data_IF_695367149481
#
_entry.id   IF_695367149481
#
_cell.length_a   1.000
_cell.length_b   1.000
_cell.length_c   1.000
_cell.angle_alpha   90.00
_cell.angle_beta   90.00
_cell.angle_gamma   90.00
#
_symmetry.space_group_name_H-M   'P 1'
#
loop_
_entity.id
_entity.type
_entity.pdbx_description
1 polymer ?
#
# COMPACT_ATOMS: atom_id res chain seq x y z
N UNK A 1 18.28 -27.32 4.76
CA UNK A 1 17.83 -27.16 3.30
C UNK A 1 18.00 -25.93 2.76
N UNK A 2 18.54 -26.06 1.75
CA UNK A 2 18.49 -24.64 1.18
C UNK A 2 17.48 -23.72 0.78
N UNK A 3 17.34 -22.39 1.14
CA UNK A 3 16.35 -22.26 0.17
C UNK A 3 16.47 -20.50 -0.39
N UNK A 4 15.47 -19.48 -0.72
CA UNK A 4 15.83 -18.41 -1.05
C UNK A 4 14.49 -17.85 -0.11
N UNK A 5 14.61 -16.50 -0.24
CA UNK A 5 13.31 -15.46 0.79
C UNK A 5 13.76 -14.57 -0.01
N UNK A 6 12.80 -14.64 -0.80
CA UNK A 6 12.12 -12.98 -1.47
C UNK A 6 11.97 -12.23 -0.66
N UNK A 7 12.27 -10.87 -1.09
CA UNK A 7 12.47 -9.10 -0.49
C UNK A 7 11.97 -8.12 -1.29
N UNK A 8 12.23 -7.15 -0.84
CA UNK A 8 12.35 -5.49 -1.54
C UNK A 8 11.02 -5.76 -2.79
N UNK A 9 11.52 -5.43 -3.94
CA UNK A 9 10.71 -5.49 -4.98
C UNK A 9 9.67 -6.35 -5.72
N UNK A 10 10.49 -7.79 -5.32
CA UNK A 10 9.69 -8.77 -5.58
C UNK A 10 9.08 -9.84 -4.65
N UNK A 11 9.34 -9.04 -2.93
CA UNK A 11 8.47 -9.63 -2.34
C UNK A 11 7.15 -8.65 -2.21
N UNK A 12 7.00 -6.90 -2.65
CA UNK A 12 6.07 -6.34 -2.83
C UNK A 12 5.68 -6.82 -4.24
N UNK A 13 5.37 -7.67 -5.42
CA UNK A 13 5.33 -7.65 -6.11
C UNK A 13 4.09 -9.19 -5.97
N UNK A 14 4.89 -9.64 -5.34
CA UNK A 14 3.86 -10.89 -4.38
C UNK A 14 3.03 -10.45 -3.62
N UNK A 15 3.08 -9.94 -3.33
CA UNK A 15 1.92 -9.38 -2.03
C UNK A 15 0.71 -8.25 -2.75
N UNK A 16 0.91 -7.89 -3.76
CA UNK A 16 0.09 -6.78 -4.95
C UNK A 16 -0.32 -7.86 -5.72
N UNK A 17 0.16 -9.38 -6.28
CA UNK A 17 -0.03 -10.49 -7.01
C UNK A 17 -1.42 -10.92 -6.16
N UNK A 18 -0.76 -11.77 -4.93
CA UNK A 18 -1.72 -12.10 -3.88
C UNK A 18 -2.67 -11.27 -3.98
N UNK A 19 -3.13 -9.66 -3.43
CA UNK A 19 -3.62 -8.99 -3.20
C UNK A 19 -4.70 -8.66 -3.99
N UNK A 20 -4.52 -9.15 -5.04
CA UNK A 20 -5.10 -8.92 -6.75
C UNK A 20 -6.10 -10.26 -6.51
N UNK A 21 -5.50 -11.30 -6.24
CA UNK A 21 -6.55 -12.68 -6.75
C UNK A 21 -6.96 -13.00 -5.11
N UNK A 22 -7.06 -12.28 -4.45
CA UNK A 22 -7.51 -12.12 -3.09
C UNK A 22 -8.59 -10.96 -2.59
N UNK A 23 -9.18 -10.45 -4.03
CA UNK A 23 -10.04 -9.43 -3.89
C UNK A 23 -11.23 -10.04 -4.01
N UNK A 24 -12.24 -9.86 -2.54
CA UNK A 24 -13.87 -9.77 -3.07
C UNK A 24 -14.89 -8.43 -3.23
N UNK A 25 -16.02 -9.00 -3.22
CA UNK A 25 -16.84 -7.66 -4.08
C UNK A 25 -17.34 -6.91 -2.32
N UNK A 26 -17.61 -6.06 -2.57
CA UNK A 26 -17.83 -5.00 -1.12
C UNK A 26 -18.82 -5.81 -0.65
N UNK A 27 -19.99 -6.56 -0.45
CA UNK A 27 -20.77 -7.29 0.29
C UNK A 27 -20.26 -8.47 0.92
N UNK A 28 -19.46 -8.87 0.54
CA UNK A 28 -18.65 -10.02 1.00
C UNK A 28 -17.99 -9.36 2.62
N UNK A 29 -17.29 -8.72 1.63
CA UNK A 29 -16.20 -7.92 2.73
C UNK A 29 -16.99 -7.29 4.09
N UNK A 30 -18.32 -7.20 3.81
CA UNK A 30 -18.78 -6.17 5.11
C UNK A 30 -19.35 -7.68 6.30
N UNK A 31 -20.07 -8.94 5.14
CA UNK A 31 -20.29 -9.38 6.07
C UNK A 31 -18.87 -10.85 6.88
N UNK A 32 -18.11 -10.93 5.90
CA UNK A 32 -16.83 -11.10 6.65
C UNK A 32 -16.26 -10.30 7.92
N UNK A 33 -16.84 -10.77 8.55
CA UNK A 33 -16.28 -9.66 10.13
C UNK A 33 -15.00 -9.54 10.98
N UNK A 34 -14.15 -10.61 10.33
CA UNK A 34 -12.90 -11.00 10.50
C UNK A 34 -11.93 -11.87 9.48
N UNK A 35 -10.65 -11.50 8.99
CA UNK A 35 -9.91 -11.88 8.63
C UNK A 35 -9.95 -13.11 9.14
N UNK A 36 -10.61 -14.54 8.31
CA UNK A 36 -10.00 -15.73 8.63
C UNK A 36 -8.39 -15.99 8.65
N UNK A 37 -7.88 -17.10 9.49
CA UNK A 37 -6.56 -17.39 9.62
C UNK A 37 -6.36 -18.09 8.76
N UNK A 38 -6.95 -18.66 7.11
CA UNK A 38 -7.34 -19.31 6.52
C UNK A 38 -6.98 -18.17 5.31
N UNK A 39 -7.56 -17.00 5.16
CA UNK A 39 -7.28 -16.55 4.01
C UNK A 39 -6.23 -15.67 4.19
N UNK A 40 -5.54 -15.77 4.49
CA UNK A 40 -3.48 -15.26 4.53
C UNK A 40 -3.21 -16.55 4.28
N UNK A 41 -2.02 -16.27 3.90
CA UNK A 41 -0.78 -17.95 3.09
C UNK A 41 -0.03 -18.28 4.47
N UNK A 42 -0.64 -17.98 5.81
CA UNK A 42 0.33 -18.05 6.97
C UNK A 42 -0.05 -19.13 7.92
N UNK A 43 0.75 -19.97 7.84
CA UNK A 43 0.74 -21.22 8.73
C UNK A 43 2.43 -21.36 9.99
N UNK A 44 2.99 -20.85 9.38
CA UNK A 44 4.60 -21.44 10.07
C UNK A 44 5.48 -19.96 9.30
N UNK A 45 5.74 -19.13 10.84
CA UNK A 45 6.37 -18.60 11.04
C UNK A 45 7.75 -18.47 11.18
N UNK A 46 8.69 -19.05 9.90
CA UNK A 46 10.41 -19.43 10.55
C UNK A 46 10.84 -18.36 11.76
N UNK A 47 11.94 -18.86 12.32
CA UNK A 47 12.72 -17.84 12.94
C UNK A 47 13.81 -17.14 11.78
N UNK A 48 14.59 -15.88 11.99
CA UNK A 48 15.74 -15.43 11.06
C UNK A 48 16.45 -16.09 10.63
N UNK A 49 16.51 -17.74 11.43
CA UNK A 49 17.42 -18.85 10.52
C UNK A 49 17.45 -18.94 9.11
N UNK A 50 16.26 -19.10 8.92
CA UNK A 50 16.19 -18.74 7.03
C UNK A 50 16.92 -18.26 6.14
N UNK A 51 17.58 -17.13 6.65
CA UNK A 51 18.46 -16.47 6.18
C UNK A 51 19.88 -16.79 6.33
N UNK A 52 20.03 -18.23 7.57
CA UNK A 52 21.51 -18.70 6.90
C UNK A 52 21.49 -19.58 5.57
N UNK A 53 20.44 -20.17 5.42
CA UNK A 53 20.18 -21.09 4.37
C UNK A 53 19.84 -20.36 3.29
N UNK A 54 19.91 -19.04 3.35
CA UNK A 54 19.34 -18.60 1.70
C UNK A 54 19.77 -18.74 0.51
N UNK A 55 20.11 -18.73 -0.27
CA UNK A 55 21.00 -18.80 -1.34
C UNK A 55 21.05 -17.76 -2.20
N UNK A 56 22.50 -17.81 -2.15
CA UNK A 56 23.13 -16.40 -3.29
C UNK A 56 23.51 -17.22 -5.00
N UNK A 57 23.64 -18.63 -4.60
CA UNK A 57 23.82 -18.92 -6.33
C UNK A 57 23.17 -18.95 -7.13
N UNK A 58 22.69 -18.43 -8.21
CA UNK A 58 21.89 -18.51 -9.03
C UNK A 58 21.38 -19.89 -9.84
N UNK A 59 22.16 -20.74 -9.77
CA UNK A 59 22.21 -21.89 -10.25
C UNK A 59 21.25 -23.01 -8.93
N UNK A 60 21.22 -22.73 -7.78
CA UNK A 60 20.52 -22.87 -6.85
C UNK A 60 18.98 -22.44 -6.68
N UNK A 61 19.19 -20.68 -6.89
CA UNK A 61 18.01 -20.09 -6.77
C UNK A 61 16.81 -21.24 -8.00
N UNK A 62 17.71 -21.15 -9.16
CA UNK A 62 16.79 -21.66 -10.14
C UNK A 62 16.10 -23.14 -9.76
N UNK A 63 17.60 -24.07 -9.23
CA UNK A 63 16.64 -25.31 -8.88
C UNK A 63 15.67 -25.62 -7.72
N UNK A 64 15.57 -24.46 -6.91
CA UNK A 64 14.53 -24.31 -5.99
C UNK A 64 13.47 -23.85 -6.50
N UNK A 65 13.13 -22.74 -7.07
CA UNK A 65 12.07 -22.29 -7.96
C UNK A 65 11.68 -23.54 -8.99
N UNK A 66 12.38 -24.19 -9.77
CA UNK A 66 11.99 -25.25 -10.64
C UNK A 66 11.35 -26.20 -9.87
N UNK A 67 11.87 -26.59 -8.43
CA UNK A 67 11.56 -27.84 -7.57
C UNK A 67 9.80 -27.05 -7.07
N UNK A 68 9.65 -25.78 -6.91
CA UNK A 68 8.76 -24.63 -6.33
C UNK A 68 7.41 -25.44 -7.28
N UNK A 69 7.79 -24.82 -8.72
CA UNK A 69 6.96 -24.95 -10.09
C UNK A 69 6.09 -26.37 -9.95
N UNK A 70 7.32 -27.40 -10.01
CA UNK A 70 6.81 -29.03 -9.98
C UNK A 70 5.68 -29.24 -8.80
N UNK A 71 6.48 -28.98 -7.64
CA UNK A 71 5.51 -29.42 -6.14
C UNK A 71 4.47 -28.68 -6.41
N UNK A 72 3.96 -27.66 -7.37
CA UNK A 72 2.57 -27.44 -7.33
C UNK A 72 2.16 -26.42 -6.75
N UNK A 73 1.91 -24.54 -7.03
CA UNK A 73 1.96 -23.95 -5.82
C UNK A 73 1.14 -22.85 -6.27
N UNK A 74 0.08 -22.27 -5.53
CA UNK A 74 -0.68 -21.43 -5.54
C UNK A 74 -0.31 -20.00 -6.95
N UNK A 75 -1.57 -20.19 -8.00
CA UNK A 75 -1.41 -19.30 -9.02
C UNK A 75 -0.53 -18.05 -9.03
N UNK A 76 -0.61 -17.32 -7.91
CA UNK A 76 -0.53 -16.02 -7.53
C UNK A 76 1.15 -16.11 -7.64
N UNK A 77 1.64 -17.49 -7.07
CA UNK A 77 3.17 -17.59 -6.82
C UNK A 77 3.69 -18.48 -7.70
N UNK A 78 2.74 -19.36 -8.88
CA UNK A 78 3.52 -19.80 -10.20
C UNK A 78 4.06 -18.89 -11.35
N UNK A 79 3.04 -18.03 -11.23
CA UNK A 79 2.77 -16.70 -12.05
C UNK A 79 4.13 -16.17 -11.54
N UNK A 80 4.33 -15.52 -10.33
CA UNK A 80 5.65 -14.52 -10.20
C UNK A 80 7.21 -15.46 -10.45
N UNK A 81 7.05 -16.61 -9.83
CA UNK A 81 8.28 -17.07 -9.75
C UNK A 81 8.37 -17.75 -11.69
N UNK A 82 7.60 -18.07 -12.37
CA UNK A 82 7.57 -18.32 -13.82
C UNK A 82 8.59 -17.40 -14.22
N UNK A 83 7.92 -15.92 -13.98
CA UNK A 83 8.69 -14.68 -14.58
C UNK A 83 10.09 -14.39 -14.03
N UNK A 84 10.10 -14.76 -12.80
CA UNK A 84 11.76 -14.39 -12.25
C UNK A 84 12.37 -15.94 -12.46
N UNK A 85 12.33 -17.40 -12.97
CA UNK A 85 12.62 -17.85 -13.97
C UNK A 85 13.52 -17.53 -15.01
N UNK A 86 11.75 -17.18 -16.05
CA UNK A 86 12.41 -16.68 -17.42
C UNK A 86 13.74 -15.21 -17.26
N UNK A 87 13.62 -14.71 -16.66
CA UNK A 87 14.70 -13.64 -16.03
C UNK A 87 16.25 -14.48 -15.65
N UNK A 88 16.10 -15.04 -15.32
CA UNK A 88 17.62 -16.39 -14.14
C UNK A 88 17.84 -16.43 -15.98
N UNK A 89 16.84 -17.35 -16.78
CA UNK A 89 17.48 -18.12 -18.23
C UNK A 89 17.97 -17.14 -19.03
N UNK A 90 17.30 -15.83 -19.25
CA UNK A 90 17.86 -15.04 -20.85
C UNK A 90 19.25 -14.58 -20.31
N UNK A 91 19.76 -14.08 -19.64
CA UNK A 91 21.00 -13.70 -19.03
C UNK A 91 21.77 -14.90 -19.49
N UNK A 92 21.59 -15.48 -20.00
CA UNK A 92 22.84 -16.55 -20.57
C UNK A 92 23.26 -16.24 -21.78
N UNK A 93 22.02 -15.46 -22.68
CA UNK A 93 21.85 -15.27 -24.49
C UNK A 93 22.26 -14.09 -24.96
N UNK A 94 22.75 -12.73 -24.44
CA UNK A 94 22.37 -11.47 -24.76
C UNK A 94 24.18 -10.88 -24.83
N UNK A 95 25.05 -11.76 -25.38
CA UNK A 95 25.79 -10.68 -26.66
C UNK A 95 24.70 -10.65 -28.40
N UNK A 96 23.90 -9.38 -27.86
CA UNK A 96 22.95 -8.63 -29.15
C UNK A 96 23.19 -6.92 -29.02
N UNK A 97 23.89 -6.57 -29.94
CA UNK A 97 23.67 -5.58 -30.54
C UNK A 97 22.67 -4.64 -30.29
N UNK A 98 22.92 -3.31 -29.83
CA UNK A 98 21.83 -2.00 -30.00
C UNK A 98 21.08 -1.86 -31.48
N UNK A 99 19.62 -2.14 -31.54
CA UNK A 99 19.18 -1.06 -32.06
C UNK A 99 17.85 -0.18 -31.31
N UNK A 100 18.13 0.94 -31.77
CA UNK A 100 16.68 1.99 -31.16
C UNK A 100 15.17 1.44 -31.85
N UNK A 101 14.15 0.95 -31.32
CA UNK A 101 12.75 1.12 -31.99
C UNK A 101 11.93 0.66 -30.94
N UNK A 102 10.57 1.68 -30.96
CA UNK A 102 9.43 1.56 -30.09
C UNK A 102 8.98 1.36 -28.95
N UNK A 103 9.09 1.92 -28.03
CA UNK A 103 8.39 1.44 -26.93
C UNK A 103 6.93 1.06 -26.67
N UNK A 104 6.80 -0.49 -26.85
CA UNK A 104 5.35 -0.96 -26.15
C UNK A 104 5.08 -0.43 -24.74
N UNK A 105 3.93 -0.57 -24.47
CA UNK A 105 3.57 -0.06 -22.89
C UNK A 105 2.93 -1.79 -22.60
N UNK A 106 3.76 -2.51 -22.24
CA UNK A 106 3.35 -3.94 -21.68
C UNK A 106 4.61 -3.99 -20.67
N UNK A 107 4.07 -3.97 -19.37
CA UNK A 107 5.16 -3.82 -18.22
C UNK A 107 5.90 -5.28 -17.85
N UNK A 108 6.94 -4.85 -18.62
CA UNK A 108 7.88 -6.46 -18.75
C UNK A 108 9.24 -5.67 -19.00
N UNK A 109 9.36 -4.65 -18.02
CA UNK A 109 10.89 -3.84 -17.98
C UNK A 109 12.27 -4.85 -16.87
N UNK A 110 12.88 -5.99 -17.15
CA UNK A 110 14.01 -6.41 -16.48
C UNK A 110 13.72 -6.39 -15.13
N UNK A 111 12.99 -6.95 -14.63
CA UNK A 111 12.48 -7.67 -12.90
C UNK A 111 14.15 -8.30 -12.42
N UNK A 112 14.76 -7.68 -11.49
CA UNK A 112 15.48 -8.34 -11.19
C UNK A 112 14.77 -9.13 -9.98
N UNK A 113 15.33 -10.29 -9.84
CA UNK A 113 15.24 -11.26 -8.41
C UNK A 113 15.89 -10.58 -7.04
N UNK A 114 14.85 -10.16 -6.46
CA UNK A 114 15.47 -9.75 -5.25
C UNK A 114 15.56 -11.34 -3.76
N UNK A 115 16.65 -11.14 -3.82
CA UNK A 115 16.83 -12.54 -2.20
C UNK A 115 17.42 -11.82 -1.20
N UNK A 116 16.65 -12.11 -0.24
CA UNK A 116 17.38 -11.66 1.16
C UNK A 116 18.05 -12.93 1.68
N UNK A 117 19.82 -12.32 2.27
CA UNK A 117 19.70 -13.61 3.42
C UNK A 117 20.99 -13.32 4.18
N UNK A 118 20.97 -14.18 4.90
CA UNK A 118 22.63 -13.75 5.59
C UNK A 118 23.86 -12.95 5.18
N UNK A 119 24.86 -12.30 5.88
CA UNK A 119 25.74 -11.50 4.94
C UNK A 119 27.09 -12.50 4.54
N UNK A 120 27.25 -13.17 3.65
CA UNK A 120 28.58 -13.93 3.26
C UNK A 120 29.44 -13.46 2.70
N UNK A 121 30.27 -13.32 3.21
CA UNK A 121 31.97 -12.62 2.07
C UNK A 121 32.32 -13.00 1.03
N UNK A 122 32.35 -11.90 -0.48
CA UNK A 122 32.64 -12.49 -1.18
C UNK A 122 31.59 -12.84 -2.35
N UNK A 123 30.36 -12.96 -2.04
CA UNK A 123 29.27 -13.21 -3.01
C UNK A 123 29.10 -11.76 -3.39
N UNK A 124 28.56 -11.51 -5.26
CA UNK A 124 28.42 -10.98 -6.07
C UNK A 124 27.20 -10.72 -5.90
N UNK A 125 26.33 -10.13 -6.45
CA UNK A 125 25.23 -9.79 -7.19
C UNK A 125 25.32 -10.45 -8.95
N UNK A 126 24.37 -11.19 -8.94
CA UNK A 126 24.93 -12.25 -10.45
C UNK A 126 23.43 -11.53 -11.94
N UNK A 127 23.55 -11.44 -12.64
CA UNK A 127 22.86 -10.68 -13.84
C UNK A 127 21.25 -11.65 -13.59
N UNK A 128 20.28 -10.70 -13.44
CA UNK A 128 18.93 -11.28 -12.94
C UNK A 128 19.02 -11.51 -11.64
N UNK A 129 19.79 -11.23 -10.86
CA UNK A 129 19.83 -11.70 -9.27
C UNK A 129 20.05 -10.97 -8.71
N UNK A 130 19.81 -9.67 -7.48
CA UNK A 130 20.06 -8.73 -6.24
C UNK A 130 20.27 -9.90 -5.19
N UNK A 131 20.72 -10.20 -4.65
CA UNK A 131 20.78 -10.63 -3.07
C UNK A 131 21.54 -9.61 -2.62
N UNK A 132 20.16 -9.35 -1.63
CA UNK A 132 20.84 -8.32 -0.19
C UNK A 132 21.22 -9.04 1.06
N UNK A 133 22.14 -8.66 1.00
CA UNK A 133 23.21 -9.33 2.43
C UNK A 133 22.52 -8.02 3.89
N UNK A 134 22.05 -9.30 4.81
CA UNK A 134 21.60 -8.62 6.12
C UNK A 134 22.21 -9.12 7.06
N UNK A 135 22.50 -8.26 8.16
CA UNK A 135 22.84 -8.62 9.83
C UNK A 135 22.12 -8.54 10.64
N UNK A 136 21.14 -7.25 9.80
CA UNK A 136 19.73 -7.26 11.55
C UNK A 136 19.29 -8.02 11.88
N UNK A 137 18.88 -7.93 13.21
CA UNK A 137 17.77 -8.09 14.00
C UNK A 137 15.91 -8.62 13.73
N UNK A 138 15.98 -9.52 13.51
CA UNK A 138 14.51 -9.18 12.69
C UNK A 138 13.29 -10.05 13.94
N UNK A 139 12.18 -8.99 13.95
CA UNK A 139 11.36 -9.22 15.15
C UNK A 139 11.01 -10.75 14.50
N UNK A 140 9.88 -11.21 15.39
CA UNK A 140 8.66 -12.34 15.08
C UNK A 140 8.23 -12.44 13.89
N UNK A 141 7.55 -13.37 12.95
CA UNK A 141 6.64 -13.18 11.98
C UNK A 141 7.60 -12.05 10.78
N UNK A 142 8.78 -11.56 10.53
CA UNK A 142 9.35 -11.74 9.71
C UNK A 142 9.69 -12.07 8.26
N UNK A 143 9.66 -13.63 8.35
CA UNK A 143 9.58 -14.62 7.24
C UNK A 143 7.96 -15.32 7.42
N UNK A 144 8.13 -15.82 5.86
CA UNK A 144 6.77 -16.46 6.17
C UNK A 144 7.39 -17.48 4.62
N UNK A 145 6.52 -19.09 5.38
CA UNK A 145 7.32 -20.14 4.27
C UNK A 145 5.96 -20.42 2.87
N UNK A 146 6.28 -20.08 1.64
CA UNK A 146 4.94 -19.48 0.68
C UNK A 146 5.24 -21.29 -0.07
N UNK A 147 6.16 -22.08 0.01
CA UNK A 147 6.54 -22.89 -0.89
C UNK A 147 7.58 -24.01 -0.38
N UNK A 148 7.70 -24.72 -0.59
CA UNK A 148 8.81 -25.66 -0.40
C UNK A 148 10.25 -25.36 -1.05
N UNK A 149 11.20 -24.90 0.18
CA UNK A 149 12.43 -24.00 0.06
C UNK A 149 12.06 -22.36 -0.54
N UNK A 150 10.69 -21.85 -0.66
CA UNK A 150 10.57 -20.28 -0.68
C UNK A 150 9.97 -19.98 0.03
N UNK A 151 10.24 -18.35 0.42
CA UNK A 151 9.77 -17.65 1.52
C UNK A 151 9.83 -16.53 1.07
N UNK A 152 8.95 -15.93 1.75
CA UNK A 152 8.90 -14.06 1.65
C UNK A 152 8.62 -13.36 2.68
N UNK A 153 9.07 -11.93 2.38
CA UNK A 153 9.12 -11.32 3.38
C UNK A 153 7.72 -10.99 3.76
N UNK A 154 7.51 -10.66 5.10
CA UNK A 154 5.95 -9.88 5.60
C UNK A 154 5.96 -8.37 4.93
N UNK A 155 5.07 -8.34 4.84
CA UNK A 155 4.31 -6.65 4.75
C UNK A 155 5.02 -5.83 5.75
N UNK A 156 5.39 -5.68 6.58
CA UNK A 156 5.88 -4.92 7.79
C UNK A 156 7.27 -4.79 7.38
N UNK A 157 7.91 -5.94 7.03
CA UNK A 157 9.67 -5.51 6.55
C UNK A 157 9.42 -5.53 5.31
N UNK A 158 8.42 -5.87 3.78
CA UNK A 158 8.82 -5.50 2.77
C UNK A 158 8.73 -3.44 3.14
N UNK A 159 7.62 -2.90 3.63
CA UNK A 159 7.98 -1.72 3.82
C UNK A 159 8.93 -1.26 4.64
N UNK A 160 9.71 -1.61 5.18
CA UNK A 160 11.11 -1.27 5.62
C UNK A 160 11.92 -1.62 4.70
N UNK A 161 12.22 -2.37 4.12
CA UNK A 161 13.18 -2.77 2.78
C UNK A 161 12.91 -1.47 1.92
N UNK A 162 11.57 -1.60 1.25
CA UNK A 162 11.07 -0.42 0.63
C UNK A 162 11.06 1.01 1.01
N UNK A 163 11.32 1.69 2.25
CA UNK A 163 12.11 2.45 2.93
C UNK A 163 13.39 3.27 2.20
N UNK A 164 14.03 2.03 2.04
CA UNK A 164 15.78 2.73 1.61
C UNK A 164 16.10 2.98 0.03
N UNK A 165 15.00 2.52 -0.85
CA UNK A 165 14.32 2.88 -1.79
C UNK A 165 13.28 3.86 -2.58
N UNK A 166 12.41 4.20 -1.59
CA UNK A 166 11.20 5.26 -1.95
C UNK A 166 11.22 6.35 -1.11
N UNK A 167 11.49 7.73 -1.92
CA UNK A 167 10.93 8.66 -1.15
C UNK A 167 9.77 8.53 -0.33
N UNK A 168 9.54 9.71 0.91
CA UNK A 168 8.74 9.63 2.03
C UNK A 168 6.90 9.79 1.64
N UNK A 169 6.59 10.12 0.33
CA UNK A 169 5.86 10.34 -0.33
C UNK A 169 4.97 8.62 -0.72
N UNK A 170 5.76 8.22 -1.74
CA UNK A 170 5.63 6.67 -2.31
C UNK A 170 6.16 5.79 -1.47
N UNK A 171 6.45 6.19 -0.21
CA UNK A 171 6.44 5.20 0.94
C UNK A 171 5.14 5.38 1.59
N UNK A 172 4.59 6.19 1.71
CA UNK A 172 3.47 6.46 2.82
C UNK A 172 2.30 5.60 1.96
N UNK A 173 2.46 5.97 0.21
CA UNK A 173 1.42 5.62 -0.61
C UNK A 173 1.46 3.89 -0.17
N UNK A 174 2.69 3.09 0.03
CA UNK A 174 3.21 1.97 -0.12
C UNK A 174 2.30 1.04 1.81
N UNK A 175 2.79 2.23 2.40
CA UNK A 175 2.19 2.16 3.63
C UNK A 175 0.76 1.84 3.56
N UNK A 176 0.13 2.77 3.15
CA UNK A 176 -1.48 3.17 3.07
C UNK A 176 -2.20 1.79 1.86
N UNK A 177 -1.45 1.31 0.96
CA UNK A 177 -1.91 0.06 -0.01
C UNK A 177 -1.60 -1.03 1.16
N UNK A 178 -0.84 -1.29 1.92
CA UNK A 178 -0.78 -2.36 2.72
C UNK A 178 -1.83 -2.35 4.06
N UNK A 179 -2.34 -1.27 4.73
CA UNK A 179 -3.10 -0.97 5.50
C UNK A 179 -4.45 -0.51 4.69
N UNK A 180 -4.65 -0.27 3.86
CA UNK A 180 -5.97 0.11 3.26
C UNK A 180 -6.60 -1.79 2.70
N UNK A 181 -8.00 -1.41 1.87
CA UNK A 181 -8.77 -2.31 1.58
C UNK A 181 -9.04 -2.86 0.15
N UNK A 182 -8.16 -1.96 -0.34
CA UNK A 182 -8.49 -2.15 -1.97
C UNK A 182 -6.76 -3.11 -2.31
N UNK A 183 -7.19 -3.62 -3.50
CA UNK A 183 -5.97 -4.71 -4.07
C UNK A 183 -5.56 -3.41 -5.48
N UNK A 184 -4.05 -3.41 -5.66
CA UNK A 184 -3.79 -2.88 -6.66
C UNK A 184 -3.81 -3.40 -7.78
N UNK A 185 -3.61 -2.87 -9.03
CA UNK A 185 -3.85 -3.61 -10.34
C UNK A 185 -4.97 -4.71 -10.39
N UNK A 186 -6.28 -4.92 -9.93
CA UNK A 186 -7.13 -5.47 -10.16
C UNK A 186 -8.38 -4.35 -9.98
N UNK A 187 -9.39 -5.30 -10.83
CA UNK A 187 -10.95 -4.56 -11.36
C UNK A 187 -11.40 -3.50 -9.95
N UNK A 188 -11.43 -1.94 -9.99
CA UNK A 188 -11.68 -1.14 -9.34
C UNK A 188 -12.82 -1.08 -8.31
N UNK A 189 -13.74 -2.27 -8.48
CA UNK A 189 -14.66 -3.26 -7.99
C UNK A 189 -14.35 -3.93 -7.03
N UNK A 190 -12.91 -4.02 -6.35
CA UNK A 190 -12.69 -5.15 -5.52
C UNK A 190 -12.38 -4.46 -4.56
N UNK A 191 -12.52 -4.97 -3.41
CA UNK A 191 -12.10 -5.14 -1.68
C UNK A 191 -11.08 -5.93 -1.57
N UNK A 192 -10.35 -5.69 -0.47
CA UNK A 192 -9.25 -6.70 0.51
C UNK A 192 -9.14 -6.37 1.75
N UNK A 193 -8.80 -7.31 2.10
CA UNK A 193 -8.43 -6.81 4.11
C UNK A 193 -6.95 -6.75 4.18
N UNK A 194 -7.34 -5.54 4.88
CA UNK A 194 -5.54 -5.08 5.16
C UNK A 194 -4.80 -6.39 5.26
N UNK A 195 -3.45 -5.83 4.75
CA UNK A 195 -2.06 -7.26 4.82
C UNK A 195 -1.54 -6.74 6.64
N UNK A 196 -1.50 -5.92 6.45
CA UNK A 196 -0.81 -5.36 7.28
C UNK A 196 -2.21 -4.30 8.49
N UNK A 197 -1.02 -3.65 9.49
CA UNK A 197 -2.27 -2.52 10.41
C UNK A 197 -1.00 -1.42 10.52
N UNK A 198 -1.27 -0.32 11.10
CA UNK A 198 -0.62 1.15 10.89
C UNK A 198 0.29 0.77 12.47
N UNK A 199 -0.63 -0.11 13.50
CA UNK A 199 -0.14 -0.84 14.58
C UNK A 199 1.10 -1.17 14.88
N UNK A 200 0.64 -1.90 13.50
CA UNK A 200 1.56 -3.50 13.52
C UNK A 200 2.91 -2.88 12.60
N UNK A 201 2.54 -1.73 11.79
CA UNK A 201 4.01 -1.38 10.75
C UNK A 201 4.94 -0.29 12.26
N UNK A 202 4.27 0.46 12.95
CA UNK A 202 5.08 0.92 13.85
C UNK A 202 5.68 0.14 15.01
N UNK A 203 5.00 -1.10 15.51
CA UNK A 203 5.88 -1.72 16.38
C UNK A 203 6.91 -2.79 15.66
N UNK A 204 6.53 -2.97 14.34
CA UNK A 204 7.87 -4.13 13.77
C UNK A 204 9.22 -2.71 13.59
N UNK A 205 8.62 -1.67 12.74
CA UNK A 205 9.64 -0.19 12.37
C UNK A 205 10.54 0.01 13.90
N UNK A 206 9.54 -0.26 14.94
CA UNK A 206 10.12 -0.13 16.29
C UNK A 206 11.42 -0.93 17.10
N UNK A 207 11.36 -2.72 16.61
CA UNK A 207 11.60 -3.74 16.77
C UNK A 207 13.04 -3.71 15.80
N UNK A 208 12.84 -3.18 14.46
CA UNK A 208 13.60 -3.99 13.53
C UNK A 208 15.11 -3.09 13.55
N UNK A 209 16.15 -3.93 13.97
CA UNK A 209 17.69 -3.17 14.69
C UNK A 209 18.72 -3.39 13.52
N UNK A 210 19.67 -2.86 13.62
CA UNK A 210 20.67 -3.36 12.17
C UNK A 210 20.19 -3.28 11.46
N UNK A 211 18.97 -2.90 10.71
CA UNK A 211 18.55 -2.42 9.30
C UNK A 211 18.58 -1.37 8.16
N UNK A 212 19.48 -0.89 7.24
CA UNK A 212 18.95 0.44 6.20
C UNK A 212 17.78 0.87 6.17
N UNK A 213 17.08 1.75 6.44
CA UNK A 213 15.80 2.03 6.01
C UNK A 213 14.57 1.61 7.31
N UNK A 214 15.14 1.75 8.39
CA UNK A 214 14.37 1.44 9.84
C UNK A 214 14.25 2.85 10.20
N UNK A 215 14.95 4.11 9.99
CA UNK A 215 14.23 4.96 10.49
C UNK A 215 13.32 5.73 9.64
N UNK A 216 13.62 6.01 8.62
CA UNK A 216 12.83 6.37 7.57
C UNK A 216 11.28 5.61 7.55
N UNK A 217 11.41 3.82 7.65
CA UNK A 217 10.35 3.20 7.92
C UNK A 217 9.31 3.43 9.31
N UNK A 218 10.10 3.94 10.36
CA UNK A 218 9.67 4.06 11.38
C UNK A 218 8.54 5.27 11.39
N UNK A 219 9.34 6.54 10.21
CA UNK A 219 9.15 7.58 10.27
C UNK A 219 8.01 7.54 10.07
N UNK A 220 7.71 7.10 8.57
CA UNK A 220 6.42 6.91 7.81
C UNK A 220 5.41 6.02 8.23
N UNK A 221 5.69 4.93 9.39
CA UNK A 221 4.71 4.60 9.54
C UNK A 221 4.25 5.35 10.62
N UNK A 222 4.21 5.91 11.26
CA UNK A 222 3.41 7.24 12.06
C UNK A 222 2.32 8.08 11.42
N UNK A 223 2.26 8.20 9.97
CA UNK A 223 1.68 8.73 9.30
C UNK A 223 0.52 8.31 8.10
N UNK A 224 0.59 6.28 8.59
CA UNK A 224 -0.43 5.53 7.83
C UNK A 224 -1.39 5.06 8.16
N UNK A 225 -2.77 5.50 7.77
CA UNK A 225 -3.95 5.45 8.49
C UNK A 225 -4.31 4.16 7.44
N UNK A 226 -5.42 3.46 8.54
CA UNK A 226 -5.52 2.17 8.13
C UNK A 226 -6.82 2.56 7.01
N UNK A 227 -7.56 0.80 6.31
CA UNK A 227 -8.55 1.47 5.90
C UNK A 227 -8.90 2.67 4.58
N UNK A 228 -7.99 2.98 4.21
CA UNK A 228 -7.99 3.74 2.71
C UNK A 228 -8.80 2.68 1.94
N UNK A 229 -9.52 2.76 0.80
CA UNK A 229 -10.39 1.97 -0.06
C UNK A 229 -10.03 2.37 -1.68
N UNK A 230 -9.12 3.12 -1.69
CA UNK A 230 -8.59 3.16 -3.24
C UNK A 230 -7.59 4.12 -3.49
N UNK A 231 -6.32 3.94 -4.32
CA UNK A 231 -5.19 4.77 -4.31
C UNK A 231 -5.57 6.40 -4.55
N UNK A 232 -6.85 6.76 -4.65
CA UNK A 232 -7.17 8.18 -4.85
C UNK A 232 -7.07 8.90 -3.29
N UNK A 233 -8.34 8.03 -2.74
CA UNK A 233 -8.13 8.23 -1.41
C UNK A 233 -7.10 7.80 -0.91
N UNK A 234 -5.99 7.12 -1.31
CA UNK A 234 -4.61 7.47 -0.13
C UNK A 234 -4.30 8.66 -0.22
N UNK A 235 -4.24 9.28 -1.93
CA UNK A 235 -3.73 10.20 -2.13
C UNK A 235 -4.43 11.46 -1.07
N UNK A 236 -5.71 11.47 -1.39
CA UNK A 236 -6.65 12.58 -0.81
C UNK A 236 -5.59 12.52 0.63
N UNK A 237 -6.21 11.56 1.43
CA UNK A 237 -5.70 11.19 2.94
C UNK A 237 -4.39 11.64 2.82
N UNK A 238 -2.97 10.92 2.45
CA UNK A 238 -2.02 11.90 2.59
C UNK A 238 -1.53 12.91 2.18
N UNK A 239 -2.36 14.10 1.41
CA UNK A 239 -1.92 15.01 1.67
C UNK A 239 -2.91 15.94 2.62
N UNK A 240 -3.97 15.67 3.19
CA UNK A 240 -4.45 16.35 3.99
C UNK A 240 -4.03 15.93 5.38
N UNK A 241 -3.68 14.72 5.66
CA UNK A 241 -2.92 14.56 7.34
C UNK A 241 -1.42 14.69 7.21
N UNK A 242 -0.40 13.90 6.16
CA UNK A 242 1.03 14.17 6.57
C UNK A 242 1.24 15.59 6.77
N UNK A 243 2.26 15.73 7.43
CA UNK A 243 2.68 16.87 8.43
C UNK A 243 3.44 18.06 7.14
N UNK A 244 2.98 19.24 7.34
CA UNK A 244 3.86 20.76 6.58
C UNK A 244 5.04 20.36 6.11
N UNK A 245 6.15 19.62 7.35
CA UNK A 245 7.43 19.85 7.07
C UNK A 245 7.37 18.48 5.95
N UNK A 246 7.02 17.38 5.54
CA UNK A 246 6.79 16.64 4.29
C UNK A 246 5.49 17.07 3.35
N UNK A 247 5.14 18.23 3.26
CA UNK A 247 4.44 18.33 2.11
C UNK A 247 2.69 18.30 2.36
N UNK A 248 1.94 17.92 3.69
CA UNK A 248 1.00 17.46 3.49
C UNK A 248 -0.09 18.89 4.62
N UNK A 249 -0.90 19.45 4.57
CA UNK A 249 -1.53 20.06 5.59
C UNK A 249 -1.33 19.57 7.01
N UNK A 250 -1.16 18.78 7.46
CA UNK A 250 -1.46 18.08 8.93
C UNK A 250 -1.88 18.14 9.59
N UNK A 251 -3.53 18.13 9.04
CA UNK A 251 -4.35 17.91 9.93
C UNK A 251 -4.81 16.35 10.62
N UNK A 252 -3.86 16.11 11.71
CA UNK A 252 -4.29 15.15 12.41
C UNK A 252 -5.66 15.00 12.61
N UNK A 253 -6.36 13.60 13.02
CA UNK A 253 -7.11 12.65 13.95
C UNK A 253 -8.04 12.36 12.35
N UNK A 254 -7.51 12.58 11.53
CA UNK A 254 -8.32 11.54 10.51
C UNK A 254 -8.63 10.14 10.63
N UNK A 255 -9.63 9.16 10.30
CA UNK A 255 -10.26 8.10 10.13
C UNK A 255 -10.60 8.34 8.76
N UNK A 256 -10.10 6.61 8.20
CA UNK A 256 -10.60 6.74 6.72
C UNK A 256 -11.74 5.42 6.64
N UNK A 257 -12.77 5.78 6.18
CA UNK A 257 -13.48 4.46 5.79
C UNK A 257 -14.63 4.22 7.31
N UNK A 258 -14.36 5.04 8.26
CA UNK A 258 -14.90 4.40 9.92
C UNK A 258 -16.41 4.75 9.84
N UNK A 259 -17.40 3.84 9.90
CA UNK A 259 -18.31 3.78 10.32
C UNK A 259 -18.77 4.41 11.62
N UNK A 260 -19.79 5.95 11.12
CA UNK A 260 -20.08 7.23 11.49
C UNK A 260 -21.51 6.72 12.23
N UNK A 261 -21.74 5.86 13.37
CA UNK A 261 -23.07 6.29 14.13
C UNK A 261 -24.43 6.88 13.90
N UNK A 262 -24.73 7.17 13.49
CA UNK A 262 -26.30 8.37 13.11
C UNK A 262 -26.89 8.57 14.55
N UNK A 263 -26.93 9.75 14.74
CA UNK A 263 -28.35 10.26 15.94
C UNK A 263 -29.34 9.97 15.17
N UNK A 264 -30.34 9.68 16.09
CA UNK A 264 -31.95 9.66 15.90
C UNK A 264 -32.14 10.76 14.88
N UNK A 265 -31.82 11.89 14.81
CA UNK A 265 -32.73 12.56 13.58
C UNK A 265 -31.72 12.90 12.54
N UNK A 266 -30.36 12.16 11.85
CA UNK A 266 -29.32 11.72 10.84
C UNK A 266 -30.15 10.49 10.28
N UNK A 267 -30.44 9.67 11.17
CA UNK A 267 -30.82 8.11 10.99
C UNK A 267 -31.95 7.82 10.04
N UNK A 268 -32.99 9.02 10.91
CA UNK A 268 -34.40 8.74 9.99
C UNK A 268 -34.01 9.52 8.47
N UNK A 269 -33.10 10.26 8.35
CA UNK A 269 -32.93 11.22 6.84
C UNK A 269 -32.53 10.30 6.23
N UNK A 270 -31.46 9.52 6.40
CA UNK A 270 -30.49 8.50 6.20
C UNK A 270 -31.10 7.13 5.53
N UNK A 271 -32.12 6.81 6.45
CA UNK A 271 -32.86 5.58 6.20
C UNK A 271 -32.01 4.41 6.77
N UNK A 272 -30.98 4.23 7.46
CA UNK A 272 -29.64 4.19 8.13
C UNK A 272 -29.21 4.11 9.44
N UNK A 273 -28.77 3.41 9.97
CA UNK A 273 -28.15 3.63 11.53
C UNK A 273 -26.48 4.08 11.32
N UNK A 274 -25.88 4.00 10.07
CA UNK A 274 -24.81 4.20 10.18
C UNK A 274 -24.27 4.99 8.62
N UNK A 275 -23.43 5.75 8.37
CA UNK A 275 -22.78 6.17 7.15
C UNK A 275 -20.87 6.00 7.22
N UNK A 276 -21.18 6.06 6.19
CA UNK A 276 -19.46 5.80 5.86
C UNK A 276 -18.62 7.04 5.19
N UNK A 277 -17.85 8.10 5.40
CA UNK A 277 -16.87 9.12 4.88
C UNK A 277 -15.86 8.42 4.66
N UNK A 278 -14.97 8.80 3.67
CA UNK A 278 -13.35 8.43 2.75
C UNK A 278 -12.84 8.73 3.65
N UNK A 279 -13.00 10.29 4.42
CA UNK A 279 -11.75 11.24 5.33
C UNK A 279 -12.87 11.69 6.41
N UNK A 280 -12.43 11.20 7.59
CA UNK A 280 -13.78 12.11 9.00
C UNK A 280 -12.54 12.15 9.40
N UNK A 281 -12.38 13.48 9.95
CA UNK A 281 -12.28 14.23 11.59
C UNK A 281 -13.63 14.25 12.21
N UNK A 282 -13.39 13.10 13.23
CA UNK A 282 -14.49 13.25 14.01
C UNK A 282 -14.43 14.71 15.38
N UNK A 283 -13.87 14.38 15.95
CA UNK A 283 -13.35 15.58 16.77
C UNK A 283 -13.42 17.15 16.16
N UNK A 284 -13.46 17.10 15.06
CA UNK A 284 -13.13 18.20 14.51
C UNK A 284 -14.54 19.10 13.45
N UNK A 285 -15.55 17.75 13.23
CA UNK A 285 -16.90 17.52 12.73
C UNK A 285 -16.36 18.32 11.14
N UNK A 286 -15.29 17.50 10.51
CA UNK A 286 -15.30 17.51 8.90
C UNK A 286 -15.25 16.23 8.19
N UNK A 287 -15.44 16.44 7.22
CA UNK A 287 -15.45 14.90 6.18
C UNK A 287 -15.07 15.36 4.81
N UNK A 288 -14.28 14.08 4.16
CA UNK A 288 -14.40 14.71 2.77
C UNK A 288 -14.40 13.19 1.85
N UNK A 289 -14.83 13.55 0.84
CA UNK A 289 -15.15 12.79 -0.01
C UNK A 289 -14.54 12.78 -1.52
N UNK A 290 -13.97 11.66 -1.95
CA UNK A 290 -13.53 11.52 -3.09
C UNK A 290 -14.38 11.07 -4.04
N UNK A 291 -14.36 12.37 -5.19
CA UNK A 291 -15.67 12.04 -6.01
C UNK A 291 -15.28 11.50 -7.50
N UNK A 292 -15.30 10.20 -7.50
CA UNK A 292 -15.44 9.37 -8.87
C UNK A 292 -15.93 9.49 -9.84
N UNK A 293 -17.03 9.67 -10.03
CA UNK A 293 -18.04 9.91 -10.42
C UNK A 293 -18.14 10.80 -11.50
N UNK A 294 -17.38 11.20 -12.65
CA UNK A 294 -17.68 11.65 -13.77
C UNK A 294 -18.35 10.27 -14.69
N UNK A 295 -19.54 10.81 -14.73
CA UNK A 295 -20.22 9.72 -15.98
C UNK A 295 -21.45 8.97 -14.65
N UNK A 296 -22.69 9.31 -15.09
CA UNK A 296 -23.74 8.11 -14.87
C UNK A 296 -24.68 8.62 -13.90
N UNK A 297 -25.67 9.91 -14.18
CA UNK A 297 -26.95 10.28 -13.78
C UNK A 297 -27.79 9.44 -13.52
N UNK A 298 -27.79 8.30 -12.52
CA UNK A 298 -29.57 8.00 -12.20
C UNK A 298 -30.46 8.57 -11.66
N UNK A 299 -31.39 9.72 -11.23
CA UNK A 299 -31.98 10.06 -10.67
C UNK A 299 -32.44 9.44 -8.83
N UNK A 300 -32.43 7.80 -9.01
CA UNK A 300 -32.12 7.66 -7.89
C UNK A 300 -31.08 7.51 -6.85
N UNK A 301 -30.09 7.73 -7.52
CA UNK A 301 -28.71 8.15 -7.15
C UNK A 301 -28.72 9.42 -6.32
N UNK A 302 -28.84 10.71 -7.24
CA UNK A 302 -28.95 11.62 -7.58
C UNK A 302 -29.99 12.15 -5.84
N UNK A 303 -31.24 11.40 -5.53
CA UNK A 303 -31.75 11.33 -3.82
C UNK A 303 -31.00 10.94 -2.83
N UNK A 304 -30.60 9.95 -3.08
CA UNK A 304 -29.58 8.86 -2.00
C UNK A 304 -28.80 10.13 -1.73
N UNK A 305 -27.78 10.66 -2.64
CA UNK A 305 -26.59 11.35 -2.35
C UNK A 305 -27.45 12.59 -1.74
N UNK A 306 -28.41 13.22 -1.97
CA UNK A 306 -29.09 14.44 -1.52
C UNK A 306 -29.47 14.17 0.37
N UNK A 307 -30.30 12.96 0.53
CA UNK A 307 -30.03 12.10 1.73
C UNK A 307 -29.08 11.82 2.73
N UNK A 308 -28.37 11.48 1.83
CA UNK A 308 -26.57 10.91 2.82
C UNK A 308 -26.09 12.77 3.25
N UNK A 309 -26.12 13.69 2.20
CA UNK A 309 -25.52 14.98 2.65
C UNK A 309 -26.65 15.48 3.54
N UNK A 310 -27.81 15.90 3.63
CA UNK A 310 -28.92 16.37 4.73
C UNK A 310 -28.55 14.87 5.90
N UNK A 311 -28.10 14.00 5.95
CA UNK A 311 -27.96 13.41 7.20
C UNK A 311 -26.86 13.48 7.69
N UNK A 312 -25.46 13.62 6.94
CA UNK A 312 -24.87 14.53 7.57
C UNK A 312 -24.10 15.79 7.93
N UNK A 313 -24.93 16.37 7.29
CA UNK A 313 -25.26 17.72 7.86
C UNK A 313 -26.23 18.01 9.06
N UNK A 314 -27.65 17.18 9.43
CA UNK A 314 -27.50 16.84 10.84
C UNK A 314 -26.89 16.57 11.48
N UNK A 315 -26.11 15.26 11.60
CA UNK A 315 -25.10 15.04 12.64
C UNK A 315 -24.40 16.36 12.88
N UNK A 316 -23.72 17.03 12.68
CA UNK A 316 -22.91 18.19 12.23
C UNK A 316 -21.93 18.23 11.74
N UNK A 317 -21.97 17.33 10.37
CA UNK A 317 -20.03 17.28 10.06
C UNK A 317 -20.45 18.30 8.50
N UNK A 318 -19.46 18.92 8.66
CA UNK A 318 -19.11 19.69 6.98
C UNK A 318 -18.29 18.66 6.13
N UNK A 319 -18.98 18.66 5.09
CA UNK A 319 -19.11 17.45 4.31
C UNK A 319 -18.17 18.55 2.70
N UNK A 320 -17.55 18.11 2.18
CA UNK A 320 -16.32 18.35 0.72
C UNK A 320 -16.38 17.42 0.21
N UNK A 321 -17.39 17.02 -1.56
CA UNK A 321 -16.59 16.37 -2.26
C UNK A 321 -15.56 16.68 -3.14
N UNK A 322 -14.57 16.24 -3.29
CA UNK A 322 -13.60 16.71 -4.39
C UNK A 322 -13.35 15.49 -5.25
N UNK A 323 -13.27 16.29 -6.22
CA UNK A 323 -12.87 15.33 -7.86
C UNK A 323 -11.72 15.51 -8.19
N UNK A 324 -11.47 14.07 -9.00
CA UNK A 324 -10.24 14.18 -9.58
C UNK A 324 -9.86 15.30 -9.79
N UNK A 325 -10.27 16.56 -10.44
CA UNK A 325 -9.72 17.93 -11.04
C UNK A 325 -9.25 18.68 -9.90
N UNK A 326 -9.75 18.89 -8.74
CA UNK A 326 -9.87 19.69 -7.31
C UNK A 326 -8.77 18.47 -6.61
N UNK A 327 -8.61 17.32 -6.36
CA UNK A 327 -7.28 16.96 -5.69
C UNK A 327 -6.01 17.30 -6.88
N UNK A 328 -6.07 17.41 -8.03
CA UNK A 328 -5.09 17.64 -9.01
C UNK A 328 -4.74 18.95 -8.82
N UNK A 329 -5.86 19.94 -8.98
CA UNK A 329 -5.34 21.51 -9.13
C UNK A 329 -5.31 21.62 -7.11
N UNK A 330 -3.65 21.64 -7.13
CA UNK A 330 -3.06 22.50 -5.63
C UNK A 330 -4.11 23.92 -4.66
N UNK A 331 -4.25 24.69 -6.10
CA UNK A 331 -4.94 25.77 -4.95
C UNK A 331 -6.38 25.52 -4.83
N UNK A 332 -6.91 24.95 -6.08
CA UNK A 332 -8.46 24.72 -5.66
C UNK A 332 -8.75 23.15 -4.26
N UNK A 333 -7.92 22.29 -4.24
CA UNK A 333 -7.89 21.74 -3.00
C UNK A 333 -7.35 22.10 -2.15
N UNK A 334 -6.76 23.20 -2.29
CA UNK A 334 -5.98 24.02 -0.86
C UNK A 334 -7.49 24.75 0.01
N UNK A 335 -7.97 25.64 -0.74
CA UNK A 335 -9.04 26.22 -0.60
C UNK A 335 -10.29 25.53 -0.51
N UNK A 336 -10.49 24.74 -0.81
CA UNK A 336 -11.49 23.39 -0.47
C UNK A 336 -11.67 23.16 0.82
N UNK A 337 -10.36 22.48 1.43
CA UNK A 337 -10.43 21.87 2.65
C UNK A 337 -10.04 23.01 3.44
N UNK A 338 -9.41 24.21 3.40
CA UNK A 338 -9.16 25.27 4.42
C UNK A 338 -10.67 25.48 4.59
N UNK A 339 -11.33 25.58 3.61
CA UNK A 339 -12.50 26.62 3.76
C UNK A 339 -13.61 25.20 4.29
N UNK A 340 -13.84 23.78 4.52
CA UNK A 340 -14.48 23.21 5.16
C UNK A 340 -14.20 23.14 6.64
N UNK A 341 -12.79 23.07 7.26
CA UNK A 341 -12.11 23.45 8.27
C UNK A 341 -12.78 24.81 8.81
N UNK A 342 -12.57 25.45 7.98
CA UNK A 342 -13.15 27.18 8.77
C UNK A 342 -14.55 26.87 9.13
N UNK A 343 -15.36 26.61 8.31
CA UNK A 343 -16.96 25.84 8.47
C UNK A 343 -17.15 25.51 9.78
N UNK A 344 -16.07 24.57 9.86
CA UNK A 344 -16.11 23.60 11.20
C UNK A 344 -16.11 24.69 12.58
N UNK A 345 -15.37 25.77 12.20
CA UNK A 345 -14.51 26.23 13.51
C UNK A 345 -13.08 25.77 13.95
N UNK A 346 -12.48 25.21 12.50
CA UNK A 346 -11.38 24.76 12.44
C UNK A 346 -10.44 26.28 11.64
N UNK A 347 -9.33 26.10 12.18
CA UNK A 347 -9.03 27.76 11.65
C UNK A 347 -7.29 27.00 10.84
N UNK A 348 -7.11 26.82 10.20
CA UNK A 348 -6.25 26.34 9.20
C UNK A 348 -5.16 27.34 8.49
N UNK A 349 -3.81 27.57 8.14
CA UNK A 349 -3.10 28.27 7.71
C UNK A 349 -3.12 28.21 6.20
N UNK A 350 -2.84 28.90 5.19
CA UNK A 350 -2.40 28.32 4.20
C UNK A 350 -0.72 27.98 3.87
N UNK A 351 -0.54 27.63 2.99
CA UNK A 351 0.67 26.99 2.85
C UNK A 351 1.44 27.73 1.91
N UNK A 352 3.01 28.46 2.95
CA UNK A 352 3.65 29.30 2.28
C UNK A 352 4.50 28.74 1.62
N UNK A 353 5.62 29.65 0.64
CA UNK A 353 6.15 29.23 -0.73
C UNK A 353 7.39 27.81 -0.17
N UNK A 354 8.17 27.61 1.23
CA UNK A 354 8.54 26.81 1.39
C UNK A 354 7.78 25.31 1.13
N UNK A 355 6.62 25.34 2.07
CA UNK A 355 5.77 24.12 1.87
C UNK A 355 5.17 23.81 1.01
N UNK A 356 5.07 25.35 -0.16
CA UNK A 356 4.23 24.81 -1.54
C UNK A 356 5.15 23.76 -2.30
N UNK A 357 6.42 24.46 -2.31
CA UNK A 357 7.57 23.61 -2.69
C UNK A 357 7.61 21.95 -2.48
N UNK A 358 7.44 21.76 -1.32
CA UNK A 358 7.41 20.44 -0.18
C UNK A 358 5.84 19.42 -0.90
N UNK A 359 4.98 20.20 -0.97
CA UNK A 359 3.73 19.91 -1.41
C UNK A 359 3.80 19.48 -2.59
N UNK A 360 4.33 20.36 -3.48
CA UNK A 360 4.65 19.85 -5.13
C UNK A 360 5.46 18.66 -5.47
N UNK A 361 6.80 18.54 -4.39
CA UNK A 361 6.86 17.43 -4.41
C UNK A 361 6.34 16.09 -3.86
N UNK A 362 5.72 15.77 -2.68
CA UNK A 362 5.09 15.73 -1.95
C UNK A 362 3.56 14.66 -3.08
N UNK A 363 3.10 16.07 -3.76
CA UNK A 363 2.19 14.89 -5.04
C UNK A 363 2.74 14.40 -6.06
N UNK A 364 4.15 14.78 -6.39
CA UNK A 364 5.06 14.10 -7.17
C UNK A 364 5.57 12.43 -6.92
N UNK A 365 5.43 12.58 -5.61
CA UNK A 365 6.10 10.99 -4.89
C UNK A 365 4.70 10.37 -5.04
N UNK A 366 3.53 10.92 -5.03
CA UNK A 366 2.36 9.94 -4.90
C UNK A 366 2.16 9.46 -6.23
N UNK A 367 2.08 10.02 -7.02
CA UNK A 367 2.02 9.82 -8.73
C UNK A 367 3.06 8.29 -9.05
N UNK A 368 4.18 8.53 -8.10
CA UNK A 368 5.06 7.38 -8.94
C UNK A 368 5.57 5.82 -8.54
N UNK A 369 4.07 5.85 -7.99
CA UNK A 369 3.49 4.47 -6.85
C UNK A 369 3.98 3.31 -8.25
N UNK A 370 5.12 2.38 -7.15
CA UNK A 370 5.92 1.86 -7.85
C UNK A 370 5.08 0.48 -8.38
#
# INVERSE_FOLDING_TARGET
MRCICLSHETALEFWRLWSARNGIALHLFHCRKTIQTDDLPFRIFPSSAVLVDSSSAKRTVVEIIDGALEDGVPEELTELLGACRVVLSETHSSKRSKEPGLADSSSGAGKVLHVLGHRKPGVRTADGLTYHHSSATYPKGSFLKIARGVYVCAPELVFAQMASLLPFGALLSLGYELCGCYPVEASEYLVRHPLCSPNRLVAFCSHLRGFKGSAPAKTAARYVLAKSASPAETSLAIIATAPRNYGGFGMRGARLNEPIKLRREPERIAHGSSLVCDVLWPERGVALEYDSSQFHGSSSRLSRDSRRRSALAAQGLEIRSITASQLENVFEFQETILHAFRAAGCDFKRLNGKQLDRHMRLRSELRKCV
#
